data_IF_340451723315
#
_entry.id   IF_340451723315
#
_cell.length_a   1.000
_cell.length_b   1.000
_cell.length_c   1.000
_cell.angle_alpha   90.00
_cell.angle_beta   90.00
_cell.angle_gamma   90.00
#
_symmetry.space_group_name_H-M   'P 1'
#
loop_
_entity.id
_entity.type
_entity.pdbx_description
1 polymer ?
#
# COMPACT_ATOMS: atom_id res chain seq x y z
N UNK A 1 -5.46 -34.47 8.40
CA UNK A 1 -6.25 -32.92 7.76
C UNK A 1 -5.09 -31.65 7.51
N UNK A 2 -4.77 -31.68 6.72
CA UNK A 2 -3.69 -30.51 5.95
C UNK A 2 -4.12 -29.17 5.85
N UNK A 3 -4.17 -28.35 6.77
CA UNK A 3 -4.82 -26.86 6.86
C UNK A 3 -3.98 -26.04 5.80
N UNK A 4 -4.76 -26.28 4.50
CA UNK A 4 -3.85 -25.09 3.36
C UNK A 4 -4.27 -23.73 3.85
N UNK A 5 -3.55 -22.91 4.04
CA UNK A 5 -3.25 -21.95 4.66
C UNK A 5 -3.87 -21.04 3.21
N UNK A 6 -4.91 -20.48 3.65
CA UNK A 6 -5.53 -19.22 2.13
C UNK A 6 -4.58 -18.13 2.17
N UNK A 7 -3.84 -18.18 1.18
CA UNK A 7 -2.90 -17.06 0.55
C UNK A 7 -3.60 -16.06 0.59
N UNK A 8 -3.96 -15.06 1.64
CA UNK A 8 -5.16 -14.06 1.32
C UNK A 8 -4.06 -12.61 0.37
N UNK A 9 -4.72 -12.36 -1.10
CA UNK A 9 -3.76 -11.65 -1.86
C UNK A 9 -4.31 -10.39 -0.84
N UNK A 10 -3.05 -9.04 -0.93
CA UNK A 10 -3.62 -7.93 -0.28
C UNK A 10 -4.07 -7.22 -1.58
N UNK A 11 -5.22 -5.87 -1.30
CA UNK A 11 -5.98 -5.66 -1.74
C UNK A 11 -5.12 -4.40 -2.67
N UNK A 12 -4.09 -3.71 -1.98
CA UNK A 12 -3.43 -2.98 -2.81
C UNK A 12 -2.23 -3.79 -2.60
N UNK A 13 -1.11 -3.83 -3.56
CA UNK A 13 -0.01 -4.15 -4.06
C UNK A 13 0.87 -2.98 -4.46
N UNK A 14 2.00 -2.82 -3.27
CA UNK A 14 2.68 -1.61 -3.99
C UNK A 14 4.11 -1.89 -4.45
N UNK A 15 4.25 -1.34 -5.41
CA UNK A 15 5.25 -1.63 -6.68
C UNK A 15 6.43 -0.61 -6.53
N UNK A 16 7.99 -0.96 -6.51
CA UNK A 16 9.13 -0.05 -6.18
C UNK A 16 9.58 0.29 -7.48
N UNK A 17 10.29 1.42 -7.75
CA UNK A 17 11.38 1.71 -8.83
C UNK A 17 12.66 2.63 -7.66
N UNK A 18 13.47 2.81 -8.77
CA UNK A 18 14.70 3.61 -8.44
C UNK A 18 14.91 4.34 -9.46
N UNK A 19 14.87 5.78 -8.97
CA UNK A 19 15.51 7.11 -9.90
C UNK A 19 16.72 6.93 -10.31
N UNK A 20 17.52 7.64 -11.25
CA UNK A 20 18.77 7.73 -11.52
C UNK A 20 19.44 8.60 -10.77
N UNK A 21 18.47 9.59 -9.83
CA UNK A 21 19.19 10.56 -8.73
C UNK A 21 19.31 9.73 -7.57
N UNK A 22 18.93 8.15 -7.56
CA UNK A 22 19.30 7.19 -6.36
C UNK A 22 17.68 7.45 -5.38
N UNK A 23 16.86 8.23 -5.87
CA UNK A 23 15.29 8.20 -4.97
C UNK A 23 14.57 6.87 -5.31
N UNK A 24 14.09 6.61 -4.00
CA UNK A 24 13.12 5.10 -4.41
C UNK A 24 11.64 5.76 -4.50
N UNK A 25 11.24 5.29 -5.61
CA UNK A 25 9.58 5.24 -5.84
C UNK A 25 9.00 4.14 -5.40
N UNK A 26 7.61 4.34 -4.86
CA UNK A 26 6.58 3.63 -4.45
C UNK A 26 5.58 4.06 -5.15
N UNK A 27 4.71 3.32 -5.63
CA UNK A 27 2.96 3.31 -6.11
C UNK A 27 2.02 2.40 -6.12
N UNK A 28 0.85 2.16 -6.24
CA UNK A 28 0.20 1.81 -6.20
C UNK A 28 -1.03 1.37 -7.20
N UNK A 29 -0.40 0.75 -8.37
CA UNK A 29 -1.11 0.51 -9.65
C UNK A 29 -2.63 0.97 -9.73
N UNK A 30 -3.07 0.04 -8.77
CA UNK A 30 -4.45 -0.02 -8.53
C UNK A 30 -5.00 1.57 -7.89
N UNK A 31 -4.10 2.50 -8.04
CA UNK A 31 -4.68 3.60 -7.33
C UNK A 31 -3.87 4.94 -8.29
N UNK A 32 -4.79 4.66 -9.40
CA UNK A 32 -3.43 5.75 -10.39
C UNK A 32 -3.44 6.84 -9.93
N UNK A 33 -2.19 7.88 -9.63
CA UNK A 33 -1.43 8.65 -9.04
C UNK A 33 -1.05 8.84 -7.73
N UNK A 34 -1.12 7.57 -7.01
CA UNK A 34 -0.80 7.42 -5.93
C UNK A 34 0.90 6.73 -5.60
N UNK A 35 1.77 8.02 -5.73
CA UNK A 35 2.71 7.79 -5.95
C UNK A 35 3.76 8.56 -5.09
N UNK A 36 4.61 7.59 -4.29
CA UNK A 36 5.62 8.72 -3.56
C UNK A 36 7.23 8.40 -3.77
N UNK A 37 7.76 9.47 -3.15
CA UNK A 37 9.26 9.28 -3.24
C UNK A 37 10.00 9.42 -1.90
N UNK A 38 11.06 8.87 -2.13
CA UNK A 38 11.88 8.49 -0.58
C UNK A 38 13.59 8.65 -0.81
N UNK A 39 14.21 8.91 0.26
CA UNK A 39 15.45 8.92 0.20
C UNK A 39 15.99 7.27 0.65
N UNK A 40 15.26 6.33 0.72
CA UNK A 40 14.68 4.63 1.37
C UNK A 40 13.82 4.56 0.92
N UNK A 41 13.73 2.62 0.56
CA UNK A 41 12.52 2.06 0.52
C UNK A 41 11.24 2.63 1.50
N UNK A 42 12.34 2.35 2.50
CA UNK A 42 11.31 2.66 3.63
C UNK A 42 10.48 3.39 3.45
N UNK A 43 10.99 4.27 3.46
CA UNK A 43 10.41 6.13 3.51
C UNK A 43 9.60 6.13 2.38
N UNK A 44 9.49 5.71 1.39
CA UNK A 44 8.69 5.57 0.53
C UNK A 44 7.67 4.95 0.55
N UNK A 45 7.77 3.75 0.91
CA UNK A 45 7.02 2.94 1.44
C UNK A 45 6.02 3.28 2.58
N UNK A 46 6.60 3.88 3.52
CA UNK A 46 5.75 4.97 4.49
C UNK A 46 4.55 6.03 4.06
N UNK A 47 5.32 6.81 2.88
CA UNK A 47 4.67 7.72 2.44
C UNK A 47 3.28 7.28 1.88
N UNK A 48 3.85 5.92 1.21
CA UNK A 48 2.36 5.73 -0.04
C UNK A 48 1.56 5.03 1.08
N UNK A 49 1.75 4.49 1.84
CA UNK A 49 1.23 3.88 2.62
C UNK A 49 0.13 4.95 3.25
N UNK A 50 0.64 6.20 3.88
CA UNK A 50 -0.08 7.39 4.47
C UNK A 50 -0.92 7.66 3.06
N UNK A 51 -0.79 8.06 2.25
CA UNK A 51 -1.38 8.09 0.88
C UNK A 51 -2.68 7.80 0.89
N UNK A 52 -2.70 6.61 0.55
CA UNK A 52 -3.89 5.00 0.54
C UNK A 52 -4.62 5.47 1.77
N UNK A 53 -4.27 5.13 3.22
CA UNK A 53 -5.18 5.67 4.27
C UNK A 53 -5.70 6.84 3.85
N UNK A 54 -5.68 8.40 3.74
CA UNK A 54 -6.40 9.28 3.92
C UNK A 54 -7.17 9.09 2.35
N UNK A 55 -6.85 8.49 1.37
CA UNK A 55 -7.81 8.36 0.16
C UNK A 55 -8.85 7.70 0.75
N UNK A 56 -8.81 5.93 1.28
CA UNK A 56 -9.81 5.32 2.19
C UNK A 56 -10.22 6.38 3.18
N UNK A 57 -9.76 7.37 3.80
CA UNK A 57 -10.54 8.33 4.55
C UNK A 57 -11.61 9.21 3.79
N UNK A 58 -11.09 9.34 2.76
CA UNK A 58 -11.64 10.68 1.66
C UNK A 58 -12.87 10.30 1.23
N UNK A 59 -12.64 8.92 0.88
CA UNK A 59 -13.88 7.48 0.06
C UNK A 59 -15.05 7.89 1.11
N UNK A 60 -14.82 7.08 2.38
CA UNK A 60 -15.67 7.19 3.43
C UNK A 60 -15.95 8.27 3.82
N UNK A 61 -16.21 9.79 3.94
CA UNK A 61 -16.28 10.59 4.09
C UNK A 61 -17.34 11.35 3.22
N UNK A 62 -16.87 10.26 1.73
CA UNK A 62 -18.16 10.88 0.62
C UNK A 62 -19.16 9.55 0.34
N UNK A 63 -19.29 8.93 1.40
CA UNK A 63 -20.32 7.74 1.62
C UNK A 63 -19.80 6.49 1.05
N UNK A 64 -18.82 6.41 0.26
CA UNK A 64 -18.51 4.79 -0.69
C UNK A 64 -17.81 4.19 0.63
N UNK A 65 -17.92 2.83 0.43
CA UNK A 65 -17.41 1.69 0.98
C UNK A 65 -16.61 0.98 0.84
N UNK A 66 -14.64 1.16 1.34
CA UNK A 66 -13.80 0.46 1.55
C UNK A 66 -13.64 -0.64 1.38
N UNK A 67 -12.77 -1.26 0.63
CA UNK A 67 -12.73 -2.93 1.03
C UNK A 67 -12.28 -3.07 2.47
N UNK A 68 -12.27 -4.12 3.06
CA UNK A 68 -12.35 -4.67 4.14
C UNK A 68 -10.92 -4.33 5.23
N UNK A 69 -10.65 -3.59 5.89
CA UNK A 69 -9.20 -3.30 6.28
C UNK A 69 -8.51 -4.37 6.77
N UNK A 70 -8.71 -5.40 7.42
CA UNK A 70 -8.12 -6.97 7.36
C UNK A 70 -7.02 -7.38 5.99
N UNK A 71 -7.37 -7.05 4.94
CA UNK A 71 -7.37 -7.29 3.80
C UNK A 71 -6.78 -6.34 2.46
N UNK A 72 -6.40 -4.89 3.38
CA UNK A 72 -5.64 -3.75 2.62
C UNK A 72 -4.19 -3.76 2.44
N UNK A 73 -3.48 -4.38 3.18
CA UNK A 73 -2.26 -4.07 2.68
C UNK A 73 -1.66 -6.02 3.74
N UNK A 74 -0.75 -6.82 3.55
CA UNK A 74 0.06 -7.82 4.10
C UNK A 74 0.43 -7.45 5.23
N UNK A 75 -0.35 -8.29 6.04
CA UNK A 75 -0.44 -8.43 7.56
C UNK A 75 1.40 -8.50 7.96
N UNK A 76 2.25 -9.04 7.10
CA UNK A 76 4.07 -9.00 7.55
C UNK A 76 4.67 -7.63 7.71
N UNK A 77 3.96 -6.35 7.59
CA UNK A 77 4.51 -5.40 7.64
C UNK A 77 4.40 -4.47 8.50
N UNK A 78 3.66 -5.09 9.64
CA UNK A 78 3.43 -4.22 11.06
C UNK A 78 4.10 -4.83 12.09
N UNK A 79 5.79 -6.02 11.93
CA UNK A 79 6.49 -6.52 12.47
C UNK A 79 7.67 -5.86 12.41
N UNK A 80 8.00 -4.73 11.55
CA UNK A 80 9.44 -4.19 10.98
C UNK A 80 9.80 -3.12 11.33
#
# INVERSE_FOLDING_TARGET
MTHKKLKVRPYFTVEFDREDDGRWIAEIPKLPGVMTYGLTKKEALQKVYAIVLRTLADNVEQGNTPPPVTRLFDYGMARR
#
